data_IF_083578488009
#
_entry.id   IF_083578488009
#
_cell.length_a   1.000
_cell.length_b   1.000
_cell.length_c   1.000
_cell.angle_alpha   90.00
_cell.angle_beta   90.00
_cell.angle_gamma   90.00
#
_symmetry.space_group_name_H-M   'P 1'
#
loop_
_entity.id
_entity.type
_entity.pdbx_description
1 polymer ?
#
# COMPACT_ATOMS: atom_id res chain seq x y z
N UNK A 1 17.66 12.60 -6.59
CA UNK A 1 16.29 12.35 -7.00
C UNK A 1 15.54 11.03 -6.03
N UNK A 2 14.64 11.35 -5.68
CA UNK A 2 13.93 10.38 -4.46
C UNK A 2 12.89 9.16 -5.67
N UNK A 3 12.89 8.06 -4.94
CA UNK A 3 11.65 7.41 -5.29
C UNK A 3 11.15 6.35 -4.63
N UNK A 4 9.57 6.82 -4.27
CA UNK A 4 8.69 5.99 -3.50
C UNK A 4 8.97 4.82 -3.27
N UNK A 5 9.18 4.46 -2.07
CA UNK A 5 9.53 2.47 -2.02
C UNK A 5 7.83 1.90 -1.42
N UNK A 6 7.12 1.58 -2.43
CA UNK A 6 5.77 1.17 -1.91
C UNK A 6 5.84 -0.25 -1.89
N UNK A 7 5.20 -0.83 -0.58
CA UNK A 7 5.58 -2.37 0.08
C UNK A 7 4.28 -2.72 0.57
N UNK A 8 3.55 -3.80 0.28
CA UNK A 8 2.92 -4.35 0.67
C UNK A 8 3.13 -5.52 1.22
N UNK A 9 2.15 -5.60 2.65
CA UNK A 9 2.12 -7.07 3.32
C UNK A 9 1.18 -7.76 3.49
N UNK A 10 1.32 -9.11 3.22
CA UNK A 10 -0.05 -9.82 4.17
C UNK A 10 0.59 -10.04 5.38
N UNK A 11 -0.65 -9.50 6.43
CA UNK A 11 -0.42 -9.80 7.55
C UNK A 11 -1.82 -10.51 7.82
N UNK A 12 -1.74 -11.51 8.49
CA UNK A 12 -2.93 -12.56 8.82
C UNK A 12 -4.06 -12.56 7.70
N UNK A 13 -5.22 -12.16 8.11
CA UNK A 13 -6.13 -11.82 7.16
C UNK A 13 -6.08 -10.82 6.40
N UNK A 14 -5.52 -9.82 6.50
CA UNK A 14 -5.55 -8.40 5.52
C UNK A 14 -4.01 -8.48 5.18
N UNK A 15 -3.88 -6.76 4.09
CA UNK A 15 -3.26 -6.84 3.48
C UNK A 15 -2.74 -4.93 4.22
N UNK A 16 -1.70 -4.69 4.46
CA UNK A 16 -1.15 -3.45 4.68
C UNK A 16 0.15 -3.18 3.38
N UNK A 17 -0.28 -1.68 3.57
CA UNK A 17 0.52 -1.08 2.43
C UNK A 17 1.41 -0.30 3.33
N UNK A 18 2.75 0.23 2.82
CA UNK A 18 3.94 1.20 3.47
C UNK A 18 4.43 1.94 2.02
N UNK A 19 4.50 2.91 2.37
CA UNK A 19 5.17 4.09 1.32
C UNK A 19 6.94 4.17 2.61
N UNK A 20 7.67 4.49 1.89
CA UNK A 20 9.07 4.47 2.52
C UNK A 20 9.22 3.96 4.00
N UNK A 21 8.54 2.91 4.14
CA UNK A 21 8.44 2.66 5.72
C UNK A 21 7.44 2.84 6.78
N UNK A 22 6.63 3.82 5.86
CA UNK A 22 5.62 4.42 6.93
C UNK A 22 4.00 3.74 6.37
N UNK A 23 3.17 3.15 7.09
CA UNK A 23 1.84 2.90 7.01
C UNK A 23 1.27 3.32 6.20
N UNK A 24 0.86 3.56 5.25
CA UNK A 24 -0.47 4.50 4.27
C UNK A 24 -1.75 4.10 4.51
N UNK A 25 -2.35 2.63 3.96
CA UNK A 25 -3.61 2.52 4.04
C UNK A 25 -3.57 0.26 3.99
N UNK A 26 -4.31 0.03 4.70
CA UNK A 26 -4.97 -1.08 4.81
C UNK A 26 -6.10 -1.85 4.12
N UNK A 27 -5.89 -3.29 3.74
CA UNK A 27 -7.48 -3.80 3.08
C UNK A 27 -7.33 -5.10 3.24
N UNK A 28 -8.75 -5.83 2.98
CA UNK A 28 -8.90 -7.10 3.48
C UNK A 28 -8.30 -8.32 1.81
N UNK A 29 -8.47 -7.31 0.95
CA UNK A 29 -7.77 -7.88 -0.14
C UNK A 29 -6.69 -6.75 -0.97
N UNK A 30 -6.08 -7.91 -1.33
CA UNK A 30 -4.50 -6.73 -2.25
C UNK A 30 -5.26 -6.37 -2.96
N UNK A 31 -6.31 -6.24 -4.02
CA UNK A 31 -6.82 -5.23 -5.19
C UNK A 31 -7.72 -4.14 -4.48
N UNK A 32 -7.86 -4.12 -3.17
CA UNK A 32 -8.58 -2.95 -2.46
C UNK A 32 -7.02 -2.13 -2.16
N UNK A 33 -6.31 -2.47 -1.52
CA UNK A 33 -5.07 -1.76 -1.25
C UNK A 33 -4.55 -1.17 -2.47
N UNK A 34 -4.51 -1.61 -3.82
CA UNK A 34 -3.71 -0.95 -4.84
C UNK A 34 -4.71 -0.09 -5.49
N UNK A 35 -6.10 -0.17 -4.49
CA UNK A 35 -7.54 0.65 -5.35
C UNK A 35 -6.90 2.00 -4.62
N UNK A 36 -6.77 1.87 -3.53
CA UNK A 36 -6.74 3.28 -2.15
C UNK A 36 -5.41 3.78 -2.66
N UNK A 37 -4.27 3.24 -2.95
CA UNK A 37 -3.18 3.66 -3.37
C UNK A 37 -3.08 4.63 -4.60
N UNK A 38 -3.77 4.32 -5.59
CA UNK A 38 -4.24 4.82 -6.61
C UNK A 38 -4.65 6.10 -6.02
N UNK A 39 -6.02 6.22 -5.67
CA UNK A 39 -6.78 6.64 -4.86
C UNK A 39 -5.90 7.76 -4.44
N UNK A 40 -4.79 7.72 -3.43
CA UNK A 40 -4.05 8.33 -2.57
C UNK A 40 -3.11 9.09 -3.62
N UNK A 41 -2.80 8.96 -4.63
CA UNK A 41 -2.03 9.33 -5.80
C UNK A 41 -0.85 8.74 -6.11
N UNK A 42 -0.43 7.27 -5.28
CA UNK A 42 0.44 6.90 -5.75
C UNK A 42 0.29 5.66 -7.13
N UNK A 43 1.53 5.58 -7.92
CA UNK A 43 1.88 5.07 -9.04
C UNK A 43 1.97 3.60 -8.67
N UNK A 44 0.76 2.47 -8.77
CA UNK A 44 1.13 0.84 -8.63
C UNK A 44 0.61 -0.02 -9.68
#
# INVERSE_FOLDING_TARGET
MELEKIEIRHVLEHYEAFVNGKFVVSGDTFNEVLEDLRKMGYVV
#
